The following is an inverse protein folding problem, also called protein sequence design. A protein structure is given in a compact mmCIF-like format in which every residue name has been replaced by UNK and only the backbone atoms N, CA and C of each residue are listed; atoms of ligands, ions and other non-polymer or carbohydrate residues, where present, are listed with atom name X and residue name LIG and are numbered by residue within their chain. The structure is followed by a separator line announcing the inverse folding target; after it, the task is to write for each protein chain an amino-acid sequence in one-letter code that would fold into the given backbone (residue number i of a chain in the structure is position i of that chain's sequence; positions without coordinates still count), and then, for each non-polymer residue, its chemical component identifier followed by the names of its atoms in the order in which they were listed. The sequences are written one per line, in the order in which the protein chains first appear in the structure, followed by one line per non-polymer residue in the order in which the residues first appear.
data_IF_896914108129
#
_entry.id   IF_896914108129
#
_cell.length_a   1.000
_cell.length_b   1.000
_cell.length_c   1.000
_cell.angle_alpha   90.00
_cell.angle_beta   90.00
_cell.angle_gamma   90.00
#
_symmetry.space_group_name_H-M   'P 1'
#
loop_
_entity.id
_entity.type
_entity.pdbx_description
1 polymer ?
#
# COMPACT_ATOMS: atom_id res chain seq x y z
N UNK A 1 4.11 3.25 28.86
CA UNK A 1 4.31 2.86 27.07
C UNK A 1 5.28 2.96 26.43
N UNK A 2 6.34 2.07 25.66
CA UNK A 2 7.50 2.40 25.17
C UNK A 2 6.30 2.68 23.41
N UNK A 3 6.83 3.25 23.21
CA UNK A 3 6.27 3.77 21.58
C UNK A 3 6.94 2.64 21.25
N UNK A 4 5.48 2.00 20.16
CA UNK A 4 6.33 0.80 19.29
C UNK A 4 6.43 1.38 18.33
N UNK A 5 7.63 1.22 17.71
CA UNK A 5 8.56 1.56 16.81
C UNK A 5 8.52 1.02 15.69
N UNK A 6 7.97 1.60 14.74
CA UNK A 6 7.83 0.97 13.06
C UNK A 6 8.96 -0.09 12.55
N UNK A 7 8.44 -0.92 11.61
CA UNK A 7 9.43 -1.57 10.99
C UNK A 7 10.40 -1.17 10.33
N UNK A 8 9.93 -0.33 9.49
CA UNK A 8 11.12 0.95 8.86
C UNK A 8 11.66 1.65 9.80
N UNK A 9 11.36 1.80 10.49
CA UNK A 9 12.33 3.09 11.66
C UNK A 9 12.99 2.00 12.31
N UNK A 10 12.81 0.87 12.75
CA UNK A 10 14.10 -0.47 13.40
C UNK A 10 14.70 -1.08 12.26
N UNK A 11 14.48 -1.11 11.24
CA UNK A 11 15.69 -1.16 10.11
C UNK A 11 16.24 -0.01 9.94
N UNK A 12 15.77 1.61 9.86
CA UNK A 12 16.89 2.50 9.59
C UNK A 12 17.66 2.54 11.00
N UNK A 13 17.59 2.41 11.88
CA UNK A 13 17.84 2.06 13.15
C UNK A 13 18.91 1.19 13.61
N UNK A 14 19.06 0.26 12.72
CA UNK A 14 20.19 -0.89 12.97
C UNK A 14 19.58 -2.06 13.90
N UNK A 15 18.36 -1.57 14.49
CA UNK A 15 17.98 -2.54 15.43
C UNK A 15 17.93 -4.48 14.90
N UNK A 16 17.62 -4.20 13.61
CA UNK A 16 17.59 -5.25 12.78
C UNK A 16 18.72 -5.55 12.38
N UNK A 17 19.66 -5.10 12.10
CA UNK A 17 20.79 -5.15 11.60
C UNK A 17 22.31 -6.02 12.21
N UNK A 18 22.00 -5.98 13.47
CA UNK A 18 23.10 -7.06 14.33
C UNK A 18 22.18 -8.55 14.41
N UNK A 19 20.81 -8.61 14.03
CA UNK A 19 20.87 -10.03 13.51
C UNK A 19 21.44 -10.72 11.86
N UNK A 20 21.97 -11.47 11.60
CA UNK A 20 22.48 -11.21 10.11
C UNK A 20 21.89 -11.85 9.22
N UNK A 21 20.85 -11.54 9.36
CA UNK A 21 19.77 -12.29 8.75
C UNK A 21 18.40 -11.75 7.68
N UNK A 22 18.61 -10.32 8.07
CA UNK A 22 17.90 -9.54 7.28
C UNK A 22 18.02 -8.89 5.86
N UNK A 23 17.96 -8.90 5.08
CA UNK A 23 18.46 -8.21 3.60
C UNK A 23 17.23 -7.51 3.15
N UNK A 24 17.42 -5.89 3.52
CA UNK A 24 16.06 -4.87 2.79
C UNK A 24 17.25 -4.31 1.88
N UNK A 25 15.85 -4.57 0.72
CA UNK A 25 16.38 -3.59 -0.58
C UNK A 25 15.29 -1.91 -0.86
N UNK A 26 15.53 -1.15 -0.68
CA UNK A 26 15.01 0.27 -1.04
C UNK A 26 15.04 0.54 -2.55
N UNK A 27 13.78 1.23 -2.94
CA UNK A 27 13.52 1.83 -3.94
C UNK A 27 13.55 3.31 -3.64
N UNK A 28 12.76 3.75 -2.74
CA UNK A 28 12.15 4.47 -2.00
C UNK A 28 11.67 4.98 -0.66
N UNK A 29 10.72 6.04 -0.62
CA UNK A 29 9.98 6.41 0.60
C UNK A 29 8.71 5.22 0.20
N UNK A 30 8.32 4.78 -0.85
CA UNK A 30 7.45 4.35 -1.52
C UNK A 30 7.24 2.95 -1.28
N UNK A 31 8.66 1.84 -1.77
CA UNK A 31 8.68 0.89 -1.98
C UNK A 31 9.88 0.49 -0.83
N UNK A 32 9.68 -0.63 -0.34
CA UNK A 32 10.48 -1.28 0.57
C UNK A 32 10.32 -2.91 -0.34
N UNK A 33 11.40 -3.68 -0.15
CA UNK A 33 11.54 -5.16 -0.45
C UNK A 33 12.47 -6.08 0.82
N UNK A 34 11.43 -6.79 1.23
CA UNK A 34 12.73 -7.52 2.41
C UNK A 34 12.71 -8.78 2.40
N UNK A 35 13.77 -9.31 2.28
CA UNK A 35 14.27 -10.69 1.87
C UNK A 35 15.23 -11.43 3.03
N UNK A 36 14.20 -12.61 3.01
CA UNK A 36 14.52 -13.91 4.11
C UNK A 36 14.30 -13.11 5.76
N UNK A 37 12.86 -12.80 5.55
CA UNK A 37 12.15 -12.24 7.27
C UNK A 37 12.54 -13.30 8.15
N UNK A 38 13.55 -13.82 8.17
CA UNK A 38 13.85 -14.51 9.98
C UNK A 38 13.79 -14.07 10.94
N UNK A 39 13.76 -12.69 11.13
CA UNK A 39 13.91 -11.73 12.09
C UNK A 39 12.21 -11.58 13.00
N UNK A 40 11.34 -12.48 12.28
CA UNK A 40 9.85 -12.23 13.18
C UNK A 40 10.04 -13.30 14.05
N UNK A 41 11.10 -13.41 14.94
CA UNK A 41 11.06 -14.24 16.25
C UNK A 41 11.00 -13.17 17.88
N UNK A 42 10.94 -11.95 17.07
CA UNK A 42 10.60 -11.24 18.08
C UNK A 42 9.02 -10.99 18.78
N UNK A 43 9.44 -11.37 20.17
CA UNK A 43 8.32 -11.79 21.12
C UNK A 43 7.45 -10.63 21.04
N UNK A 44 7.79 -9.55 20.62
CA UNK A 44 6.63 -8.08 21.05
C UNK A 44 5.84 -7.64 19.66
N UNK A 45 4.57 -7.48 19.80
CA UNK A 45 3.48 -7.44 18.97
C UNK A 45 4.70 -6.40 17.66
N UNK A 46 4.27 -6.43 16.35
CA UNK A 46 4.33 -4.97 14.99
C UNK A 46 3.91 -4.62 14.33
N UNK A 47 3.48 -3.48 14.50
CA UNK A 47 2.62 -2.57 13.94
C UNK A 47 3.27 -1.99 12.51
N UNK A 48 2.77 -2.32 11.50
CA UNK A 48 3.47 -2.06 10.07
C UNK A 48 2.51 -0.67 9.77
N UNK A 49 3.19 0.07 9.02
CA UNK A 49 2.74 1.26 8.72
C UNK A 49 2.36 1.53 6.95
N UNK A 50 2.98 0.62 6.37
CA UNK A 50 2.41 0.07 4.76
C UNK A 50 2.24 -1.13 4.48
N UNK A 51 1.52 -1.07 3.40
CA UNK A 51 0.70 -2.49 2.76
C UNK A 51 1.55 -3.55 2.54
N UNK A 52 1.76 -4.87 3.03
CA UNK A 52 2.61 -5.59 3.53
C UNK A 52 1.89 -6.76 2.40
N UNK A 53 3.07 -7.09 1.38
CA UNK A 53 2.49 -8.38 0.80
C UNK A 53 3.70 -9.47 0.76
N UNK A 54 3.52 -10.70 1.60
CA UNK A 54 4.53 -11.81 1.92
C UNK A 54 4.04 -12.99 0.84
N UNK A 55 5.29 -13.38 0.15
CA UNK A 55 5.08 -15.01 -0.60
C UNK A 55 5.89 -15.27 0.71
N UNK A 56 5.27 -17.05 1.11
CA UNK A 56 5.87 -17.79 1.57
C UNK A 56 6.33 -18.82 0.81
N UNK A 57 7.82 -18.82 0.90
CA UNK A 57 8.40 -20.09 -0.12
C UNK A 57 9.00 -21.46 0.77
N UNK A 58 9.15 -21.56 2.30
CA UNK A 58 9.32 -22.61 3.04
C UNK A 58 8.40 -22.41 4.33
N UNK A 59 8.11 -23.50 5.01
CA UNK A 59 7.84 -23.46 6.70
C UNK A 59 6.36 -22.94 6.74
N UNK A 60 6.28 -22.64 7.83
CA UNK A 60 5.17 -21.97 8.44
C UNK A 60 5.34 -21.05 9.36
N UNK A 61 4.29 -20.04 9.21
CA UNK A 61 3.80 -19.36 10.71
C UNK A 61 2.56 -18.84 11.52
N UNK A 62 2.16 -18.72 12.30
CA UNK A 62 1.37 -19.22 13.03
C UNK A 62 1.55 -17.82 14.19
N UNK A 63 0.26 -16.76 13.66
CA UNK A 63 0.18 -15.35 14.05
C UNK A 63 -1.36 -14.66 14.69
N UNK A 64 -1.17 -13.58 14.72
CA UNK A 64 -2.63 -13.06 15.12
C UNK A 64 -2.09 -11.59 14.53
N UNK A 65 -3.66 -11.52 13.30
CA UNK A 65 -3.53 -10.22 12.81
C UNK A 65 -4.85 -9.36 13.59
N UNK A 66 -4.37 -7.99 13.46
CA UNK A 66 -5.43 -7.42 14.66
C UNK A 66 -6.49 -8.21 15.21
N UNK A 67 -5.93 -9.56 15.96
CA UNK A 67 -6.78 -10.51 16.59
C UNK A 67 -7.48 -11.42 16.04
N UNK A 68 -7.04 -11.62 14.91
CA UNK A 68 -7.61 -12.84 14.02
C UNK A 68 -6.43 -13.58 14.06
N UNK A 69 -6.64 -14.81 14.09
CA UNK A 69 -5.47 -16.02 14.15
C UNK A 69 -5.54 -16.22 12.39
N UNK A 70 -3.99 -16.22 11.73
CA UNK A 70 -3.72 -16.40 10.69
C UNK A 70 -2.70 -17.43 10.44
N UNK A 71 -2.64 -18.67 9.77
CA UNK A 71 -1.79 -19.71 9.22
C UNK A 71 -1.45 -19.30 7.90
N UNK A 72 -0.08 -19.11 7.50
CA UNK A 72 0.90 -18.79 6.41
C UNK A 72 1.61 -19.70 6.30
N UNK A 73 1.66 -20.66 5.06
CA UNK A 73 2.35 -21.73 4.88
C UNK A 73 3.11 -22.03 3.49
N UNK A 74 4.05 -22.48 3.24
CA UNK A 74 4.04 -22.44 1.93
C UNK A 74 3.33 -22.73 0.68
N UNK A 75 3.65 -21.43 -0.42
CA UNK A 75 3.14 -21.48 -1.50
C UNK A 75 1.74 -20.20 -1.13
N UNK A 76 1.58 -19.62 0.20
CA UNK A 76 0.45 -18.72 0.47
C UNK A 76 0.76 -17.56 0.38
N UNK A 77 0.77 -16.13 0.27
CA UNK A 77 0.86 -14.80 -0.05
C UNK A 77 -0.18 -14.50 1.40
N UNK A 78 0.22 -13.69 2.08
CA UNK A 78 -0.03 -12.94 3.72
C UNK A 78 0.13 -11.69 3.02
N UNK A 79 -1.36 -11.00 3.15
CA UNK A 79 -1.54 -9.21 3.28
C UNK A 79 -1.51 -8.68 3.75
N UNK A 80 -1.13 -7.76 4.59
CA UNK A 80 -1.44 -6.93 5.66
C UNK A 80 -1.87 -5.31 5.25
N UNK A 81 -2.96 -5.01 5.59
CA UNK A 81 -3.54 -3.47 5.31
C UNK A 81 -2.13 -2.32 6.39
N UNK A 82 -1.58 -1.17 5.93
CA UNK A 82 -1.38 -0.78 6.96
C UNK A 82 -1.79 -0.21 8.21
N UNK A 83 -1.20 0.20 9.19
CA UNK A 83 -1.64 0.34 10.91
C UNK A 83 -1.94 -1.20 11.35
N UNK A 84 -1.87 -2.25 10.73
CA UNK A 84 -1.93 -3.56 11.23
C UNK A 84 -1.22 -3.88 12.23
N UNK A 85 -1.68 -4.90 13.22
CA UNK A 85 -0.73 -5.08 14.18
C UNK A 85 -0.86 -6.96 14.24
N UNK A 86 0.94 -7.54 13.65
CA UNK A 86 1.22 -8.76 13.75
C UNK A 86 1.69 -9.11 14.73
N UNK A 87 1.09 -9.90 15.31
CA UNK A 87 1.83 -10.83 16.61
C UNK A 87 2.59 -12.06 16.59
N UNK A 88 3.00 -12.23 16.19
CA UNK A 88 3.52 -14.29 15.88
C UNK A 88 3.42 -14.72 17.16
N UNK A 89 3.27 -15.80 17.01
CA UNK A 89 3.14 -17.08 17.94
C UNK A 89 3.90 -18.10 17.63
N UNK A 90 4.16 -18.99 16.05
CA UNK A 90 5.25 -19.65 16.28
C UNK A 90 5.53 -19.52 14.57
N UNK A 91 6.65 -20.00 14.47
CA UNK A 91 7.44 -20.17 13.34
C UNK A 91 8.48 -21.34 13.11
N UNK A 92 8.09 -22.02 11.98
CA UNK A 92 8.95 -23.08 11.56
C UNK A 92 10.40 -22.69 11.44
N UNK A 93 11.43 -23.84 11.82
CA UNK A 93 13.29 -23.06 11.55
C UNK A 93 13.45 -22.96 10.46
N UNK A 94 12.54 -23.66 9.32
CA UNK A 94 13.11 -23.59 7.95
C UNK A 94 12.14 -22.03 7.26
N UNK A 95 11.29 -21.94 8.05
CA UNK A 95 10.59 -20.55 7.49
C UNK A 95 11.41 -19.51 6.93
N UNK A 96 10.54 -19.27 5.57
CA UNK A 96 11.76 -18.44 4.56
C UNK A 96 10.49 -17.91 3.78
N UNK A 97 10.19 -16.40 3.76
CA UNK A 97 9.05 -15.65 3.14
C UNK A 97 10.28 -14.20 2.71
N UNK A 98 9.56 -13.96 1.07
CA UNK A 98 9.94 -12.53 0.76
C UNK A 98 8.64 -11.55 0.63
N UNK A 99 9.00 -10.39 1.89
CA UNK A 99 7.99 -9.33 1.81
C UNK A 99 8.37 -7.80 1.02
N UNK A 100 7.15 -7.75 0.28
CA UNK A 100 7.01 -6.41 -0.49
C UNK A 100 6.11 -5.50 0.14
N UNK A 101 6.90 -4.21 0.59
CA UNK A 101 5.83 -3.31 1.26
C UNK A 101 5.65 -2.47 0.49
N UNK A 102 4.58 -2.02 0.70
CA UNK A 102 4.20 -0.47 -0.57
C UNK A 102 3.36 0.66 0.50
N UNK A 103 3.89 2.08 0.41
CA UNK A 103 2.96 3.04 1.12
C UNK A 103 1.37 2.86 0.56
N UNK A 104 0.61 3.50 0.87
CA UNK A 104 -0.89 3.75 0.71
C UNK A 104 -0.58 5.13 -0.78
N UNK A 105 0.10 6.00 -0.63
CA UNK A 105 0.27 6.71 -1.53
C UNK A 105 0.87 5.82 -3.16
N UNK A 106 1.74 4.94 -2.56
CA UNK A 106 2.03 4.61 -3.77
C UNK A 106 1.55 3.10 -4.22
N UNK A 107 0.63 2.82 -3.38
CA UNK A 107 -0.05 1.73 -3.86
C UNK A 107 -1.35 2.02 -4.86
N UNK A 108 -1.95 3.37 -3.90
CA UNK A 108 -3.03 3.91 -5.28
C UNK A 108 -1.78 4.80 -6.16
N UNK A 109 -0.92 5.21 -6.46
CA UNK A 109 -0.42 6.08 -7.38
C UNK A 109 -0.29 4.28 -8.52
N UNK A 110 0.34 2.77 -8.47
CA UNK A 110 0.54 2.00 -8.86
C UNK A 110 -0.88 1.87 -9.40
N UNK A 111 -1.96 1.43 -8.83
CA UNK A 111 -2.67 0.67 -8.67
C UNK A 111 -4.03 1.09 -9.52
N UNK A 112 -4.09 2.77 -9.15
CA UNK A 112 -5.49 3.80 -9.60
C UNK A 112 -6.79 2.74 -10.05
N UNK A 113 -6.86 2.72 -11.25
CA UNK A 113 -8.37 1.90 -12.02
C UNK A 113 -8.76 0.44 -11.15
N UNK A 114 -7.12 -0.29 -10.24
CA UNK A 114 -7.41 -1.53 -9.92
C UNK A 114 -8.11 -1.43 -8.21
N UNK A 115 -7.75 -0.46 -7.63
CA UNK A 115 -7.60 -0.19 -6.17
C UNK A 115 -8.59 -0.35 -5.60
N UNK A 116 -10.02 -0.38 -6.35
CA UNK A 116 -10.98 -1.06 -5.67
C UNK A 116 -11.00 -2.51 -5.28
N UNK A 117 -10.32 -3.00 -5.86
CA UNK A 117 -10.31 -5.14 -5.47
C UNK A 117 -9.72 -4.80 -3.86
N UNK A 118 -8.47 -4.23 -4.30
CA UNK A 118 -7.80 -4.45 -3.02
C UNK A 118 -8.13 -3.98 -1.85
N UNK A 119 -8.83 -2.16 -1.68
CA UNK A 119 -9.55 -2.21 -0.72
C UNK A 119 -10.88 -2.76 -0.08
N UNK A 120 -11.20 -3.05 -1.28
CA UNK A 120 -12.69 -4.38 -0.85
C UNK A 120 -11.83 -5.40 0.04
N UNK A 121 -10.77 -6.10 -0.67
CA UNK A 121 -10.57 -7.06 -0.18
C UNK A 121 -9.83 -7.40 1.43
N UNK A 122 -9.06 -5.66 1.58
CA UNK A 122 -8.35 -5.69 2.93
C UNK A 122 -9.61 -5.03 3.96
N UNK A 123 -10.78 -3.75 3.87
CA UNK A 123 -11.14 -3.08 4.83
C UNK A 123 -12.47 -3.98 4.64
N UNK A 124 -13.09 -4.60 3.80
CA UNK A 124 -14.35 -5.03 4.11
C UNK A 124 -14.26 -6.57 4.34
N UNK A 125 -13.44 -7.42 3.05
CA UNK A 125 -13.84 -8.74 3.17
C UNK A 125 -12.62 -9.66 4.50
N UNK A 126 -11.33 -8.11 4.79
CA UNK A 126 -10.44 -8.96 5.17
C UNK A 126 -9.88 -10.15 5.45
N UNK A 127 -9.35 -10.35 4.03
CA UNK A 127 -8.96 -11.28 3.23
C UNK A 127 -6.95 -10.91 3.96
N UNK A 128 -6.30 -11.95 4.25
CA UNK A 128 -5.02 -11.98 5.29
C UNK A 128 -4.05 -12.78 4.43
N UNK A 129 -4.93 -14.08 4.23
CA UNK A 129 -3.99 -15.15 3.55
C UNK A 129 -4.72 -15.70 1.93
N UNK A 130 -3.59 -16.15 0.71
CA UNK A 130 -4.21 -16.12 0.06
C UNK A 130 -3.62 -17.40 -0.35
N UNK A 131 -4.22 -18.53 -0.77
CA UNK A 131 -3.43 -19.68 -1.44
C UNK A 131 -3.09 -19.96 -3.15
N UNK A 132 -1.70 -19.57 -3.29
CA UNK A 132 -0.80 -19.89 -4.79
C UNK A 132 -1.32 -21.33 -5.01
N UNK A 133 -1.40 -21.17 -6.37
CA UNK A 133 -1.15 -22.35 -7.34
C UNK A 133 0.31 -22.68 -7.55
N UNK A 134 0.42 -23.32 -7.97
CA UNK A 134 2.25 -23.66 -8.70
C UNK A 134 2.44 -22.89 -9.81
N UNK A 135 1.52 -21.94 -10.44
CA UNK A 135 1.57 -21.15 -11.56
C UNK A 135 2.27 -19.88 -10.82
N UNK A 136 1.14 -19.42 -9.61
CA UNK A 136 1.37 -18.38 -9.36
C UNK A 136 2.39 -18.25 -8.35
N UNK A 137 3.07 -19.50 -7.89
CA UNK A 137 4.48 -19.37 -7.09
C UNK A 137 5.50 -19.27 -7.90
N UNK A 138 5.47 -20.06 -9.50
CA UNK A 138 6.54 -20.02 -10.32
C UNK A 138 7.03 -17.78 -10.85
N UNK A 139 5.45 -17.76 -11.17
CA UNK A 139 5.15 -16.50 -11.55
C UNK A 139 6.16 -15.47 -10.32
N UNK A 140 5.54 -15.61 -9.16
CA UNK A 140 6.00 -14.45 -7.75
C UNK A 140 7.39 -15.04 -7.86
N UNK A 141 8.04 -15.51 -7.38
CA UNK A 141 9.52 -16.61 -7.72
C UNK A 141 10.25 -15.65 -8.65
N UNK A 142 9.73 -15.50 -9.75
CA UNK A 142 10.99 -14.60 -11.15
C UNK A 142 10.18 -13.31 -11.20
N UNK A 143 8.76 -13.04 -10.61
CA UNK A 143 8.98 -11.15 -10.27
C UNK A 143 9.75 -11.36 -9.58
N UNK A 144 10.01 -11.60 -8.22
CA UNK A 144 10.67 -11.11 -6.63
C UNK A 144 12.04 -11.00 -7.60
N UNK A 145 12.60 -12.01 -7.98
CA UNK A 145 14.46 -12.05 -8.90
C UNK A 145 14.69 -10.90 -9.82
N UNK A 146 13.74 -10.76 -10.14
CA UNK A 146 13.44 -9.43 -11.66
C UNK A 146 13.60 -8.01 -10.97
N UNK A 147 12.69 -7.70 -9.41
CA UNK A 147 12.90 -6.84 -8.90
C UNK A 147 13.70 -6.56 -8.22
N UNK A 148 14.49 -7.63 -7.50
CA UNK A 148 15.99 -7.65 -6.54
C UNK A 148 16.86 -7.42 -7.81
N UNK A 149 17.12 -7.59 -8.85
CA UNK A 149 18.08 -7.52 -9.81
C UNK A 149 18.07 -5.85 -10.27
N UNK A 150 16.82 -5.53 -10.67
CA UNK A 150 16.37 -3.80 -10.68
C UNK A 150 17.09 -2.75 -9.26
N UNK A 151 16.98 -3.52 -8.07
CA UNK A 151 17.29 -2.74 -6.72
C UNK A 151 18.74 -3.43 -6.43
N UNK A 152 19.81 -4.13 -7.42
CA UNK A 152 20.99 -4.36 -6.79
C UNK A 152 21.82 -3.32 -7.41
N UNK A 153 22.52 -2.90 -6.69
CA UNK A 153 23.84 -1.04 -6.86
C UNK A 153 24.42 -1.59 -7.89
N UNK A 154 25.12 -3.34 -7.84
CA UNK A 154 26.04 -3.48 -8.74
C UNK A 154 25.79 -3.43 -10.49
N UNK A 155 24.75 -3.83 -10.43
CA UNK A 155 23.52 -3.96 -11.86
C UNK A 155 23.08 -2.75 -11.92
N UNK A 156 23.03 -1.73 -11.47
CA UNK A 156 21.92 -0.27 -11.60
C UNK A 156 23.62 0.32 -12.23
N UNK A 157 24.91 0.56 -11.64
CA UNK A 157 25.91 1.02 -12.23
C UNK A 157 26.84 0.94 -13.63
N UNK A 158 25.86 -0.60 -14.07
CA UNK A 158 26.57 -0.73 -15.31
C UNK A 158 25.45 -0.78 -16.24
N UNK A 159 24.02 -0.62 -15.92
CA UNK A 159 22.89 -1.05 -17.13
C UNK A 159 22.95 0.67 -17.48
N UNK A 160 22.09 0.58 -18.78
CA UNK A 160 22.14 2.13 -19.49
C UNK A 160 20.51 1.92 -18.70
N UNK A 161 19.58 1.37 -17.62
CA UNK A 161 18.38 1.97 -17.14
C UNK A 161 18.10 2.77 -16.53
N UNK A 162 19.43 3.22 -15.69
CA UNK A 162 19.70 3.99 -14.92
C UNK A 162 18.36 5.64 -15.05
N UNK A 163 17.97 5.82 -16.14
CA UNK A 163 16.77 7.03 -16.11
C UNK A 163 16.12 6.52 -15.99
N UNK A 164 15.50 5.53 -16.08
CA UNK A 164 13.87 4.48 -16.20
C UNK A 164 14.36 3.45 -15.25
N UNK A 165 14.70 3.24 -14.07
CA UNK A 165 14.58 2.18 -13.21
C UNK A 165 13.85 2.34 -12.28
N UNK A 166 13.08 3.60 -11.74
CA UNK A 166 11.94 3.23 -10.87
C UNK A 166 10.86 3.10 -11.55
N UNK A 167 10.46 3.84 -13.05
CA UNK A 167 9.35 3.03 -14.07
C UNK A 167 9.58 1.83 -14.15
N UNK A 168 10.96 0.74 -14.22
CA UNK A 168 10.45 0.07 -14.43
C UNK A 168 10.53 -1.02 -13.38
N UNK A 169 10.65 -0.35 -12.08
CA UNK A 169 10.34 -1.28 -10.61
C UNK A 169 8.91 -1.07 -10.29
N UNK A 170 8.37 0.25 -10.67
CA UNK A 170 6.67 0.40 -10.59
C UNK A 170 5.85 -0.20 -11.45
N UNK A 171 6.62 -0.92 -12.85
CA UNK A 171 5.43 -1.56 -13.76
C UNK A 171 5.52 -2.97 -13.63
N UNK A 172 6.79 -3.30 -13.21
CA UNK A 172 6.62 -4.65 -12.81
C UNK A 172 5.99 -5.25 -11.04
N UNK A 173 6.08 -4.30 -10.26
CA UNK A 173 5.06 -4.31 -9.13
C UNK A 173 3.76 -4.00 -9.24
N UNK A 174 3.15 -3.26 -10.49
CA UNK A 174 1.97 -3.14 -10.92
C UNK A 174 1.24 -4.72 -11.44
N UNK A 175 2.31 -5.19 -12.35
CA UNK A 175 1.97 -6.65 -12.44
C UNK A 175 1.74 -7.24 -11.83
N UNK A 176 2.71 -7.65 -11.06
CA UNK A 176 2.31 -8.57 -10.00
C UNK A 176 1.41 -7.85 -8.53
N UNK A 177 0.74 -6.66 -8.75
CA UNK A 177 -0.07 -6.06 -7.51
C UNK A 177 -1.64 -6.82 -8.47
N UNK A 178 -1.64 -6.27 -9.88
CA UNK A 178 -2.56 -6.87 -10.65
C UNK A 178 -2.79 -8.47 -10.44
N UNK A 179 -1.83 -9.56 -10.44
CA UNK A 179 -1.62 -10.75 -10.61
C UNK A 179 -2.08 -10.81 -8.65
N UNK A 180 -1.77 -10.47 -7.74
CA UNK A 180 -2.28 -10.70 -6.20
C UNK A 180 -3.71 -10.42 -6.35
N UNK A 181 -4.05 -8.65 -7.16
CA UNK A 181 -5.71 -8.77 -7.35
C UNK A 181 -6.88 -9.55 -8.06
N UNK A 182 -5.87 -10.11 -8.75
CA UNK A 182 -6.80 -11.36 -9.37
C UNK A 182 -6.97 -12.83 -8.58
N UNK A 183 -6.24 -13.50 -7.54
CA UNK A 183 -6.53 -14.21 -7.03
C UNK A 183 -7.36 -13.88 -5.97
N UNK A 184 -7.36 -12.34 -4.94
CA UNK A 184 -8.18 -11.72 -4.46
C UNK A 184 -9.60 -11.62 -5.12
N UNK A 185 -9.90 -11.53 -6.22
CA UNK A 185 -10.75 -11.76 -7.01
C UNK A 185 -11.95 -13.20 -6.89
N UNK A 186 -11.04 -14.03 -6.78
CA UNK A 186 -11.82 -15.43 -7.11
C UNK A 186 -12.03 -15.98 -5.32
N UNK A 187 -11.40 -15.03 -4.30
CA UNK A 187 -12.02 -15.32 -2.72
C UNK A 187 -12.43 -14.07 -2.24
N UNK A 188 -13.12 -13.20 -2.86
CA UNK A 188 -13.92 -12.25 -2.63
C UNK A 188 -15.27 -13.05 -2.94
N UNK A 189 -16.40 -13.00 -1.74
CA UNK A 189 -17.72 -13.01 -1.87
C UNK A 189 -18.57 -12.67 -2.44
N UNK A 190 -19.15 -13.03 -3.97
CA UNK A 190 -20.06 -12.88 -4.59
C UNK A 190 -20.95 -11.55 -4.14
N UNK A 191 -21.21 -10.75 -4.53
CA UNK A 191 -22.01 -9.72 -4.22
C UNK A 191 -23.18 -10.12 -3.62
N UNK A 192 -23.79 -10.04 -2.00
CA UNK A 192 -25.06 -10.16 -1.91
C UNK A 192 -25.41 -8.41 -1.50
N UNK A 193 -26.22 -8.04 -2.60
CA UNK A 193 -27.04 -6.70 -2.47
C UNK A 193 -27.63 -6.82 -0.80
N UNK A 194 -26.99 -5.50 0.00
CA UNK A 194 -27.35 -5.50 1.09
C UNK A 194 -26.92 -4.19 1.21
N UNK A 195 -28.42 -3.39 2.37
CA UNK A 195 -27.64 -1.98 2.68
C UNK A 195 -26.91 -2.09 4.27
N UNK A 196 -25.84 -2.69 4.48
CA UNK A 196 -24.49 -3.09 5.44
C UNK A 196 -24.21 -1.77 5.50
N UNK A 197 -23.20 -1.89 6.59
CA UNK A 197 -22.31 -0.65 6.73
C UNK A 197 -21.37 -1.30 5.75
N UNK A 198 -20.81 -1.89 5.48
CA UNK A 198 -19.81 -2.54 4.48
C UNK A 198 -20.30 -2.11 2.92
N UNK A 199 -21.30 -2.55 2.97
CA UNK A 199 -21.69 -1.78 1.39
C UNK A 199 -21.62 -0.48 1.36
N UNK A 200 -21.68 0.26 2.10
CA UNK A 200 -21.65 2.35 1.99
C UNK A 200 -20.53 2.34 1.93
N UNK A 201 -19.04 1.68 3.10
CA UNK A 201 -17.58 1.81 2.93
C UNK A 201 -17.79 1.82 1.23
N UNK A 202 -17.68 0.36 1.18
CA UNK A 202 -17.08 0.02 -0.20
C UNK A 202 -17.89 1.10 -1.05
N UNK A 203 -18.98 1.34 -1.48
CA UNK A 203 -19.61 2.24 -2.12
C UNK A 203 -18.76 3.41 -2.39
N UNK A 204 -18.63 4.16 -1.20
CA UNK A 204 -17.52 5.13 -0.98
C UNK A 204 -16.13 4.95 -0.99
N UNK A 205 -15.66 4.18 -1.10
CA UNK A 205 -14.02 3.76 -1.81
C UNK A 205 -14.22 3.64 -3.49
N UNK A 206 -15.53 3.33 -3.72
CA UNK A 206 -15.43 3.41 -5.34
C UNK A 206 -15.89 4.87 -5.56
N UNK A 207 -16.95 5.39 -5.12
CA UNK A 207 -16.92 6.95 -5.63
C UNK A 207 -15.83 8.06 -5.40
N UNK A 208 -14.80 7.45 -4.67
CA UNK A 208 -13.66 8.11 -4.75
C UNK A 208 -12.81 7.67 -5.61
N UNK A 209 -12.79 6.45 -6.44
CA UNK A 209 -11.93 6.23 -7.21
C UNK A 209 -12.49 6.73 -8.56
N UNK A 210 -13.66 6.64 -8.97
CA UNK A 210 -14.83 6.91 -9.67
C UNK A 210 -14.63 8.73 -9.90
N UNK A 211 -14.59 9.45 -8.88
CA UNK A 211 -14.47 11.00 -8.95
C UNK A 211 -13.59 11.16 -9.49
N UNK A 212 -13.63 12.36 -10.77
CA UNK A 212 -12.52 13.36 -11.33
C UNK A 212 -12.09 14.07 -10.59
N UNK A 213 -12.68 14.81 -9.65
CA UNK A 213 -12.22 15.46 -8.49
C UNK A 213 -12.34 14.91 -7.29
N UNK A 214 -11.71 14.74 -6.27
CA UNK A 214 -11.09 14.13 -5.23
C UNK A 214 -11.84 14.91 -3.94
N UNK A 215 -11.15 16.19 -4.35
CA UNK A 215 -10.82 16.78 -3.07
C UNK A 215 -12.60 17.47 -3.06
N UNK A 216 -13.42 17.07 -2.79
CA UNK A 216 -14.37 17.38 -2.29
C UNK A 216 -14.98 17.18 -0.78
N UNK A 217 -16.04 18.16 -0.27
CA UNK A 217 -16.14 17.69 1.25
C UNK A 217 -17.35 16.22 1.43
N UNK A 218 -16.89 15.71 2.65
CA UNK A 218 -17.25 14.73 3.03
C UNK A 218 -18.81 14.82 3.46
N UNK A 219 -19.57 16.06 2.78
CA UNK A 219 -20.98 16.20 2.49
C UNK A 219 -20.95 15.51 1.35
N UNK A 220 -20.41 15.60 0.26
CA UNK A 220 -20.41 15.33 -1.02
C UNK A 220 -20.89 13.95 -0.77
N UNK A 221 -20.44 13.15 -0.55
CA UNK A 221 -20.29 11.93 -0.76
C UNK A 221 -21.35 11.36 0.04
N UNK A 222 -21.68 11.77 1.44
CA UNK A 222 -22.54 11.37 2.29
C UNK A 222 -23.98 11.62 1.62
N UNK A 223 -24.29 12.79 1.11
CA UNK A 223 -25.35 13.08 0.16
C UNK A 223 -25.53 12.19 -0.93
N UNK A 224 -24.43 11.68 -1.73
CA UNK A 224 -24.95 11.00 -2.53
C UNK A 224 -24.84 9.20 -2.16
N UNK A 225 -24.47 9.16 -1.00
CA UNK A 225 -24.81 7.45 -0.30
C UNK A 225 -26.68 7.86 0.62
N UNK A 226 -27.35 8.96 0.66
CA UNK A 226 -27.92 9.14 1.59
C UNK A 226 -28.10 8.62 2.86
N UNK A 227 -26.42 9.35 3.61
CA UNK A 227 -26.60 9.22 4.65
C UNK A 227 -25.84 10.29 5.65
N UNK A 228 -25.72 10.83 6.59
CA UNK A 228 -25.24 11.82 7.17
C UNK A 228 -23.76 12.00 7.58
N UNK A 229 -23.10 12.73 7.20
CA UNK A 229 -21.24 12.79 7.20
C UNK A 229 -20.36 12.15 8.59
N UNK A 230 -21.32 12.43 9.52
CA UNK A 230 -21.35 11.92 10.60
C UNK A 230 -20.93 10.18 10.74
N UNK A 231 -21.96 9.83 10.29
CA UNK A 231 -22.24 8.05 10.04
C UNK A 231 -21.30 7.85 9.02
N UNK A 232 -20.91 8.67 8.01
CA UNK A 232 -20.05 7.93 6.66
C UNK A 232 -18.72 7.76 7.80
N UNK A 233 -18.42 9.19 8.24
CA UNK A 233 -17.11 8.86 9.16
C UNK A 233 -16.69 8.00 10.48
N UNK A 234 -17.68 7.23 10.78
CA UNK A 234 -18.13 6.48 11.43
C UNK A 234 -17.96 5.08 11.08
N UNK A 235 -18.31 4.29 10.02
CA UNK A 235 -18.42 3.47 8.94
C UNK A 235 -17.07 3.95 8.49
N UNK A 236 -15.98 4.58 8.30
CA UNK A 236 -14.94 4.73 7.55
C UNK A 236 -13.85 4.09 8.82
N UNK A 237 -14.38 4.70 9.45
CA UNK A 237 -13.11 4.52 11.31
C UNK A 237 -13.05 3.33 11.53
N UNK A 238 -14.26 2.70 11.52
CA UNK A 238 -14.73 1.20 11.89
C UNK A 238 -14.03 -0.03 10.91
N UNK A 239 -14.14 0.45 9.51
CA UNK A 239 -13.95 -0.44 8.71
C UNK A 239 -11.88 -0.66 8.58
N UNK A 240 -11.49 0.63 8.38
CA UNK A 240 -10.07 0.92 7.81
C UNK A 240 -9.09 1.32 9.12
N UNK A 241 -9.69 1.68 9.83
CA UNK A 241 -9.03 3.05 11.29
C UNK A 241 -9.06 3.85 10.70
N UNK A 242 -9.49 4.63 9.74
CA UNK A 242 -9.45 6.72 8.61
C UNK A 242 -10.61 6.47 8.62
N UNK A 243 -10.90 8.00 8.91
CA UNK A 243 -12.18 8.76 8.78
C UNK A 243 -12.07 8.94 7.69
N UNK A 244 -13.42 9.57 7.07
CA UNK A 244 -14.35 9.96 5.17
C UNK A 244 -12.64 11.29 4.95
N UNK A 245 -12.67 12.08 6.13
CA UNK A 245 -12.16 12.93 5.29
C UNK A 245 -10.06 12.73 5.12
N UNK A 246 -10.06 11.53 5.93
CA UNK A 246 -8.25 11.25 5.71
C UNK A 246 -8.40 10.18 4.39
N UNK A 247 -9.79 9.35 4.50
CA UNK A 247 -9.73 8.77 2.77
C UNK A 247 -9.58 9.72 1.94
N UNK A 248 -10.52 10.83 1.90
CA UNK A 248 -10.49 11.73 1.14
C UNK A 248 -9.17 12.41 0.47
N UNK A 249 -8.14 12.93 1.55
CA UNK A 249 -7.11 13.67 1.51
C UNK A 249 -5.81 12.43 0.61
N UNK A 250 -5.79 11.05 0.80
CA UNK A 250 -5.10 9.84 0.39
C UNK A 250 -5.16 10.13 -0.41
N UNK A 251 -6.42 9.80 -1.53
CA UNK A 251 -6.76 9.91 -2.96
C UNK A 251 -6.69 11.04 -3.56
N UNK A 252 -6.65 12.78 -3.25
CA UNK A 252 -6.75 13.77 -3.81
C UNK A 252 -4.83 13.91 -3.56
N UNK A 253 -4.24 13.39 -2.72
CA UNK A 253 -2.79 13.07 -2.71
C UNK A 253 -2.11 12.43 -3.43
N UNK A 254 -2.57 11.11 -3.65
CA UNK A 254 -2.29 10.39 -5.17
C UNK A 254 -2.43 10.88 -6.55
N UNK A 255 -3.70 11.68 -6.59
CA UNK A 255 -3.63 12.40 -7.77
C UNK A 255 -2.97 13.23 -8.13
N UNK A 256 -2.41 14.50 -7.17
CA UNK A 256 -1.59 15.42 -6.80
C UNK A 256 -0.28 14.78 -7.22
N UNK A 257 0.60 13.95 -6.87
CA UNK A 257 1.09 13.30 -6.77
C UNK A 257 1.67 12.92 -8.48
N UNK A 258 0.79 11.81 -8.99
CA UNK A 258 0.54 11.43 -10.56
C UNK A 258 0.78 12.77 -11.13
N UNK A 259 0.22 13.82 -10.89
CA UNK A 259 0.30 14.63 -11.85
C UNK A 259 1.60 15.78 -11.69
N UNK A 260 2.18 15.81 -10.97
CA UNK A 260 3.05 16.54 -10.82
C UNK A 260 4.47 15.73 -11.01
N UNK A 261 4.45 14.52 -10.80
CA UNK A 261 4.93 13.03 -11.69
C UNK A 261 5.06 13.17 -13.11
N UNK A 262 4.13 13.08 -12.96
CA UNK A 262 3.70 12.25 -14.62
C UNK A 262 3.38 12.98 -15.69
N UNK A 263 3.60 14.31 -15.19
CA UNK A 263 2.66 15.27 -16.59
C UNK A 263 3.85 16.98 -16.33
N UNK A 264 3.77 17.31 -17.83
CA UNK A 264 4.15 18.54 -18.00
C UNK A 264 3.66 19.70 -17.56
N UNK A 265 2.19 19.49 -16.94
CA UNK A 265 1.34 20.19 -16.86
C UNK A 265 1.61 21.41 -15.75
N UNK A 266 1.84 22.80 -16.05
CA UNK A 266 1.78 24.04 -14.79
C UNK A 266 0.88 23.35 -13.64
N UNK A 267 1.32 24.35 -12.77
CA UNK A 267 1.04 23.76 -11.13
C UNK A 267 -0.36 24.82 -11.54
N UNK A 268 -0.73 25.67 -12.07
CA UNK A 268 -1.88 26.40 -12.42
C UNK A 268 -3.25 25.70 -12.91
N UNK A 269 -2.33 24.49 -14.28
CA UNK A 269 -2.91 23.47 -14.71
C UNK A 269 -4.16 22.62 -14.01
N UNK A 270 -2.73 22.11 -12.85
CA UNK A 270 -2.79 20.90 -12.18
C UNK A 270 -3.86 21.24 -10.75
N UNK A 271 -3.65 22.57 -10.33
CA UNK A 271 -4.85 23.01 -9.26
C UNK A 271 -6.15 22.95 -10.30
N UNK A 272 -6.49 23.46 -10.87
CA UNK A 272 -7.65 23.09 -12.11
C UNK A 272 -8.68 21.85 -12.31
N UNK A 273 -7.56 21.00 -12.58
CA UNK A 273 -7.83 19.51 -13.34
C UNK A 273 -8.51 18.67 -11.41
N UNK A 274 -7.59 19.75 -10.69
CA UNK A 274 -7.91 18.60 -9.21
C UNK A 274 -9.18 19.27 -8.60
N UNK A 275 -9.92 20.31 -9.28
CA UNK A 275 -10.78 21.25 -8.54
C UNK A 275 -10.71 22.15 -7.47
N UNK A 276 -9.54 22.64 -7.08
CA UNK A 276 -9.28 23.57 -6.31
C UNK A 276 -9.49 24.67 -6.67
N UNK A 277 -10.03 25.82 -6.20
CA UNK A 277 -10.53 27.15 -6.40
C UNK A 277 -9.95 27.98 -6.91
N UNK A 278 -8.69 28.17 -6.10
CA UNK A 278 -6.53 28.73 -7.10
C UNK A 278 -5.68 28.16 -6.91
N UNK A 279 -4.99 29.06 -7.34
CA UNK A 279 -3.49 27.94 -6.94
C UNK A 279 -2.76 28.35 -5.68
N UNK A 280 -3.54 28.96 -4.98
CA UNK A 280 -2.94 29.44 -3.85
C UNK A 280 -3.30 28.51 -2.50
N UNK A 281 -4.51 28.34 -2.50
CA UNK A 281 -5.00 27.11 -2.05
C UNK A 281 -4.64 26.05 -2.11
N UNK A 282 -4.70 24.95 -3.34
CA UNK A 282 -3.55 24.26 -3.78
C UNK A 282 -2.30 24.08 -3.25
N UNK A 283 -1.56 25.28 -3.57
CA UNK A 283 0.09 25.23 -3.15
C UNK A 283 -0.52 24.99 -1.34
N UNK A 284 -1.38 25.70 -0.26
CA UNK A 284 -1.35 25.76 1.09
C UNK A 284 -1.65 24.07 1.50
N UNK A 285 -2.76 23.77 0.58
CA UNK A 285 -2.54 22.03 0.61
C UNK A 285 -1.85 21.13 0.44
N UNK A 286 -0.57 21.44 -0.70
CA UNK A 286 0.02 20.71 -1.31
C UNK A 286 1.43 20.93 -0.06
N UNK A 287 1.49 22.29 0.57
CA UNK A 287 2.35 22.36 1.78
C UNK A 287 2.11 21.68 2.73
N UNK A 288 1.18 21.91 3.44
CA UNK A 288 0.36 21.20 4.51
C UNK A 288 0.71 19.26 4.59
N UNK A 289 0.42 18.90 3.58
CA UNK A 289 0.41 17.36 3.08
C UNK A 289 1.79 16.72 3.10
N UNK A 290 2.26 17.48 2.20
CA UNK A 290 3.85 16.99 1.56
C UNK A 290 4.67 18.01 1.85
N UNK A 291 4.59 18.77 2.58
CA UNK A 291 5.90 19.46 3.65
C UNK A 291 6.49 20.62 2.54
N UNK A 292 6.37 20.13 1.27
CA UNK A 292 7.03 21.18 0.52
C UNK A 292 6.28 22.05 -0.82
N UNK A 293 6.42 23.26 -1.23
CA UNK A 293 5.69 23.83 -2.50
C UNK A 293 5.58 23.00 -3.58
N UNK A 294 4.05 22.86 -4.23
CA UNK A 294 4.19 21.84 -5.39
C UNK A 294 5.51 21.94 -6.10
N UNK A 295 6.33 23.33 -7.08
CA UNK A 295 7.34 22.74 -7.66
C UNK A 295 8.33 22.56 -7.18
N UNK A 296 8.81 22.34 -5.65
CA UNK A 296 9.77 21.59 -4.98
C UNK A 296 9.52 20.57 -5.33
N UNK A 297 8.16 20.41 -5.22
CA UNK A 297 8.38 18.62 -4.94
C UNK A 297 8.03 17.86 -5.85
N UNK A 298 7.34 18.55 -6.98
CA UNK A 298 8.01 18.22 -8.62
C UNK A 298 9.66 18.04 -8.89
N UNK A 299 10.29 19.24 -8.23
CA UNK A 299 11.36 18.71 -8.63
C UNK A 299 12.11 18.09 -7.87
N UNK A 300 11.77 17.61 -6.40
CA UNK A 300 12.70 16.38 -6.29
C UNK A 300 12.19 15.39 -6.77
N UNK A 301 10.88 14.43 -7.11
CA UNK A 301 10.25 13.62 -8.44
C UNK A 301 11.08 13.64 -8.96
N UNK A 302 12.00 14.51 -9.71
CA UNK A 302 12.71 14.09 -11.23
C UNK A 302 14.31 14.37 -10.92
N UNK A 303 14.53 14.26 -9.63
CA UNK A 303 16.08 14.38 -8.90
C UNK A 303 16.33 12.62 -8.80
N UNK A 304 15.24 12.18 -8.03
CA UNK A 304 15.56 10.55 -8.06
C UNK A 304 15.29 9.52 -9.35
#
# INVERSE_FOLDING_TARGET
MKEQKDVRQRIEEGEFAQSAEISASYLDEDILIIDNVKVLQNPDPMRFQMNMIASCQRGSLKAELNRREIVVEKGDIFISPPNSILDIKEVSEDFACTAMCVSNHGLLGILRSHISVWNRAMYVSKVSVLKMNEVDMVFYSKFTDLVRLCLDPKFNDRSSWKPYRREIVETLLKSALLAVSNLLLTDLPKETLGTSASDFFDKFLEMLQQSEIKHQPVEYFAQQLCITPKYLSIICKRHSGKTAIEWITEYTLADITYYLRSTTKTIKEISGILGFSNTSFFGKYVREHLHMSPLKYRESLRKQ
#
